data_IF_052485123506
#
_entry.id   IF_052485123506
#
_cell.length_a   1.000
_cell.length_b   1.000
_cell.length_c   1.000
_cell.angle_alpha   90.00
_cell.angle_beta   90.00
_cell.angle_gamma   90.00
#
_symmetry.space_group_name_H-M   'P 1'
#
loop_
_entity.id
_entity.type
_entity.pdbx_description
1 polymer ?
#
# COMPACT_ATOMS: atom_id res chain seq x y z
N UNK A 1 -14.98 -11.56 5.80
CA UNK A 1 -13.88 -11.09 6.70
C UNK A 1 -12.88 -10.24 6.59
N UNK A 2 -12.60 -9.38 7.05
CA UNK A 2 -11.32 -8.35 6.88
C UNK A 2 -10.10 -8.85 7.73
N UNK A 3 -8.89 -8.26 7.18
CA UNK A 3 -7.92 -8.19 8.34
C UNK A 3 -7.90 -7.86 9.71
N UNK A 4 -8.67 -6.55 9.50
CA UNK A 4 -8.88 -5.85 10.65
C UNK A 4 -9.55 -6.28 11.82
N UNK A 5 -10.26 -7.09 11.41
CA UNK A 5 -11.44 -8.09 12.33
C UNK A 5 -10.26 -9.19 12.94
N UNK A 6 -9.17 -9.43 12.26
CA UNK A 6 -8.41 -10.74 13.33
C UNK A 6 -7.57 -10.16 13.93
N UNK A 7 -8.25 -9.78 15.56
CA UNK A 7 -7.48 -9.77 16.52
C UNK A 7 -7.50 -10.72 17.43
N UNK A 8 -7.91 -11.98 17.34
CA UNK A 8 -7.34 -12.89 18.20
C UNK A 8 -7.19 -14.37 17.79
N UNK A 9 -6.91 -15.61 18.14
CA UNK A 9 -6.81 -16.94 18.03
C UNK A 9 -7.83 -17.17 17.24
N UNK A 10 -8.25 -17.32 16.44
CA UNK A 10 -9.72 -17.90 15.26
C UNK A 10 -9.48 -18.67 14.10
N UNK A 11 -10.80 -19.47 13.64
CA UNK A 11 -9.94 -20.03 11.90
C UNK A 11 -10.38 -18.71 10.98
N UNK A 12 -9.65 -18.72 9.85
CA UNK A 12 -9.99 -17.25 8.91
C UNK A 12 -10.10 -18.23 7.59
N UNK A 13 -10.70 -16.99 7.03
CA UNK A 13 -11.22 -17.30 5.74
C UNK A 13 -11.41 -15.85 4.72
N UNK A 14 -10.24 -15.32 4.60
CA UNK A 14 -10.45 -13.73 3.79
C UNK A 14 -9.78 -13.89 2.29
N UNK A 15 -10.19 -13.34 1.52
CA UNK A 15 -9.59 -12.52 0.31
C UNK A 15 -8.93 -11.56 -0.02
N UNK A 16 -7.25 -11.76 0.05
CA UNK A 16 -6.48 -10.31 0.17
C UNK A 16 -5.70 -10.65 -1.07
N UNK A 17 -4.55 -9.58 -0.83
CA UNK A 17 -3.41 -9.75 -1.90
C UNK A 17 -2.32 -9.85 -1.56
N UNK A 18 -1.47 -10.96 -1.86
CA UNK A 18 0.03 -11.06 -1.65
C UNK A 18 0.69 -9.78 -1.97
N UNK A 19 1.08 -8.84 -1.18
CA UNK A 19 1.94 -7.93 -1.05
C UNK A 19 3.23 -8.04 -1.14
N UNK A 20 3.84 -9.27 -0.58
CA UNK A 20 4.69 -9.92 -0.37
C UNK A 20 5.29 -11.22 -0.05
N UNK A 21 6.20 -11.73 -1.02
CA UNK A 21 6.12 -13.51 -1.22
C UNK A 21 7.51 -14.11 -0.65
N UNK A 22 8.31 -14.19 0.22
CA UNK A 22 9.24 -14.42 0.10
C UNK A 22 9.44 -15.93 0.71
N UNK A 23 10.52 -16.37 -0.12
CA UNK A 23 10.61 -18.21 -0.31
C UNK A 23 11.67 -18.55 1.17
N UNK A 24 11.55 -19.69 1.72
CA UNK A 24 12.41 -20.13 2.81
C UNK A 24 12.45 -21.59 2.93
N UNK A 25 13.12 -21.78 3.95
CA UNK A 25 13.64 -23.34 4.49
C UNK A 25 13.64 -23.73 5.48
N UNK A 26 13.23 -24.84 6.30
CA UNK A 26 12.70 -25.22 7.62
C UNK A 26 14.53 -25.70 7.82
N UNK A 27 14.34 -25.71 9.18
CA UNK A 27 15.90 -26.61 9.63
C UNK A 27 15.86 -28.00 8.83
N UNK A 28 14.52 -28.79 8.86
CA UNK A 28 14.38 -29.69 8.08
C UNK A 28 14.42 -29.76 6.62
N UNK A 29 15.16 -28.91 5.84
CA UNK A 29 14.70 -28.47 4.21
C UNK A 29 13.53 -28.37 3.65
N UNK A 30 12.41 -28.54 4.43
CA UNK A 30 10.79 -27.87 4.11
C UNK A 30 10.81 -26.91 3.54
N UNK A 31 10.54 -26.69 2.13
CA UNK A 31 9.97 -24.81 1.83
C UNK A 31 8.77 -25.03 2.48
N UNK A 32 8.66 -23.10 2.57
CA UNK A 32 7.46 -22.39 2.90
C UNK A 32 7.72 -21.03 2.63
N UNK A 33 6.61 -20.56 2.46
CA UNK A 33 6.50 -18.95 2.17
C UNK A 33 6.14 -18.53 3.28
N UNK A 34 7.39 -17.07 3.15
CA UNK A 34 6.70 -16.06 4.18
C UNK A 34 5.85 -14.91 3.41
N UNK A 35 5.03 -14.77 3.88
CA UNK A 35 3.83 -13.73 3.00
C UNK A 35 3.90 -12.69 3.70
N UNK A 36 3.25 -11.48 3.37
CA UNK A 36 2.18 -10.15 3.80
C UNK A 36 1.26 -10.22 2.91
N UNK A 37 -0.15 -10.60 3.11
CA UNK A 37 -1.30 -10.37 3.06
C UNK A 37 -1.93 -9.13 3.28
N UNK A 38 -2.45 -8.56 2.23
CA UNK A 38 -3.07 -7.17 2.58
C UNK A 38 -4.68 -7.04 1.99
N UNK A 39 -5.03 -6.45 2.56
CA UNK A 39 -6.67 -5.67 2.05
C UNK A 39 -6.65 -4.45 2.00
N UNK A 40 -7.74 -3.90 1.98
CA UNK A 40 -8.20 -2.53 2.18
C UNK A 40 -8.44 -2.39 3.59
N UNK A 41 -8.32 -2.93 4.29
CA UNK A 41 -8.28 -2.45 5.91
C UNK A 41 -7.21 -2.91 6.64
N UNK A 42 -6.10 -3.77 6.21
CA UNK A 42 -4.85 -3.70 7.20
C UNK A 42 -3.88 -4.80 5.82
N UNK A 43 -2.96 -5.24 7.02
CA UNK A 43 -1.96 -5.94 6.60
C UNK A 43 -1.57 -7.13 7.68
N UNK A 44 -1.32 -8.31 7.01
CA UNK A 44 -1.35 -9.51 8.13
C UNK A 44 0.06 -10.55 7.44
N UNK A 45 0.45 -10.38 8.49
CA UNK A 45 1.88 -11.46 8.22
C UNK A 45 1.34 -13.20 7.78
N UNK A 46 1.70 -13.88 7.39
CA UNK A 46 1.31 -15.35 6.89
C UNK A 46 2.68 -16.18 7.13
N UNK A 47 2.30 -17.33 7.27
CA UNK A 47 3.25 -18.60 7.17
C UNK A 47 2.43 -19.69 6.48
N UNK A 48 2.68 -20.24 5.12
CA UNK A 48 2.46 -21.06 4.51
C UNK A 48 3.59 -22.20 4.33
N UNK A 49 3.46 -23.58 5.24
CA UNK A 49 4.46 -23.97 5.50
C UNK A 49 4.20 -25.84 4.55
N UNK A 50 5.22 -26.72 4.99
CA UNK A 50 4.91 -27.89 4.25
C UNK A 50 4.16 -28.01 3.26
N UNK A 51 5.51 -26.66 1.55
CA UNK A 51 4.65 -26.91 0.92
C UNK A 51 5.81 -27.25 -0.39
N UNK A 52 5.60 -27.71 -1.52
CA UNK A 52 6.07 -28.81 -2.44
C UNK A 52 7.25 -27.62 -3.15
N UNK A 53 7.94 -27.80 -4.13
CA UNK A 53 8.85 -26.81 -4.56
C UNK A 53 7.94 -25.79 -5.84
N UNK A 54 7.37 -26.88 -6.37
CA UNK A 54 6.34 -26.56 -7.41
C UNK A 54 4.91 -26.01 -7.11
N UNK A 55 4.34 -26.11 -5.69
CA UNK A 55 3.42 -24.92 -5.14
C UNK A 55 3.87 -23.76 -4.77
N UNK A 56 5.58 -23.51 -4.65
CA UNK A 56 6.01 -22.28 -4.47
C UNK A 56 6.09 -21.52 -5.27
N UNK A 57 6.19 -22.57 -6.29
CA UNK A 57 6.20 -21.26 -7.83
C UNK A 57 4.93 -20.83 -8.22
N UNK A 58 4.06 -21.52 -8.02
CA UNK A 58 2.80 -20.78 -7.91
C UNK A 58 1.87 -19.16 -7.43
N UNK A 59 2.72 -19.35 -6.56
CA UNK A 59 2.21 -18.09 -5.60
C UNK A 59 3.47 -16.79 -5.75
N UNK A 60 2.83 -16.00 -6.30
CA UNK A 60 3.49 -14.12 -6.08
C UNK A 60 2.98 -12.95 -6.33
N UNK A 61 3.85 -12.21 -5.70
CA UNK A 61 3.65 -10.87 -5.16
C UNK A 61 2.79 -10.26 -6.72
N UNK A 62 1.62 -9.66 -6.05
CA UNK A 62 0.89 -8.73 -6.89
C UNK A 62 -0.61 -9.85 -6.88
N UNK A 63 -0.30 -11.38 -7.04
CA UNK A 63 -1.98 -11.98 -6.91
C UNK A 63 -2.97 -11.68 -5.69
N UNK A 64 -4.24 -11.88 -6.15
CA UNK A 64 -5.17 -11.71 -4.98
C UNK A 64 -5.78 -13.48 -4.88
N UNK A 65 -5.37 -13.70 -3.59
CA UNK A 65 -5.75 -15.01 -3.08
C UNK A 65 -7.25 -15.07 -2.59
N UNK A 66 -7.57 -16.05 -2.19
CA UNK A 66 -8.46 -16.89 -1.25
C UNK A 66 -7.85 -17.62 -0.29
N UNK A 67 -7.39 -17.15 1.36
CA UNK A 67 -7.05 -17.80 2.11
C UNK A 67 -7.49 -18.52 3.52
N UNK A 68 -7.19 -19.45 3.83
CA UNK A 68 -7.65 -20.68 4.79
C UNK A 68 -7.09 -21.32 5.89
N UNK A 69 -7.18 -20.52 7.00
CA UNK A 69 -5.67 -20.34 8.18
C UNK A 69 -6.46 -20.51 8.92
N UNK A 70 -5.68 -20.35 10.59
CA UNK A 70 -5.99 -20.17 11.51
C UNK A 70 -4.85 -18.62 12.20
N UNK A 71 -5.50 -17.80 12.64
CA UNK A 71 -4.80 -17.19 13.38
C UNK A 71 -4.41 -17.08 14.60
N UNK A 72 -2.56 -17.24 14.85
CA UNK A 72 -1.91 -17.07 16.35
C UNK A 72 -1.53 -16.08 16.33
N UNK A 73 -1.51 -16.03 17.78
CA UNK A 73 -0.44 -14.61 18.56
C UNK A 73 0.90 -14.97 18.25
N UNK A 74 1.90 -14.42 17.96
CA UNK A 74 3.17 -14.34 17.80
C UNK A 74 3.95 -13.21 18.09
N UNK A 75 5.01 -13.47 19.05
CA UNK A 75 5.38 -12.29 19.51
C UNK A 75 4.72 -10.79 19.78
N UNK A 76 3.41 -11.58 20.51
CA UNK A 76 2.43 -10.02 20.23
C UNK A 76 1.72 -9.53 19.39
N UNK A 77 1.85 -10.00 18.08
CA UNK A 77 1.45 -9.76 17.32
C UNK A 77 0.30 -10.78 16.41
N UNK A 78 -0.47 -10.92 15.82
CA UNK A 78 -1.35 -11.55 15.22
C UNK A 78 -0.36 -12.11 13.77
N UNK A 79 -0.72 -13.32 13.54
CA UNK A 79 0.43 -14.27 12.40
C UNK A 79 -1.06 -14.98 11.90
N UNK A 80 -1.02 -15.49 10.60
CA UNK A 80 -1.72 -15.95 10.05
C UNK A 80 -1.19 -17.63 9.49
N UNK A 81 -1.37 -18.29 10.43
CA UNK A 81 -1.03 -19.93 9.69
C UNK A 81 -1.60 -20.87 8.51
N UNK A 82 -1.27 -20.01 7.21
CA UNK A 82 -1.93 -20.26 6.15
C UNK A 82 -2.42 -22.55 6.34
N UNK A 83 -3.11 -22.33 5.80
CA UNK A 83 -3.85 -24.41 5.44
C UNK A 83 -3.84 -24.17 4.26
N UNK A 84 -4.31 -23.34 3.63
CA UNK A 84 -4.55 -23.36 2.08
C UNK A 84 -5.12 -22.46 1.40
N UNK A 85 -4.74 -21.84 0.12
CA UNK A 85 -4.55 -20.52 -0.33
C UNK A 85 -4.84 -20.93 -1.87
N UNK A 86 -5.75 -20.19 -2.66
CA UNK A 86 -6.58 -20.19 -3.91
C UNK A 86 -6.05 -18.68 -4.79
N UNK A 87 -5.35 -18.84 -5.88
CA UNK A 87 -5.30 -17.65 -6.42
C UNK A 87 -6.92 -17.68 -7.05
N UNK A 88 -7.06 -16.29 -7.24
CA UNK A 88 -8.47 -16.13 -7.55
C UNK A 88 -8.13 -15.22 -9.31
N UNK A 89 -8.61 -15.34 -10.18
CA UNK A 89 -8.51 -14.68 -11.24
C UNK A 89 -9.68 -13.80 -11.35
N UNK A 90 -9.58 -12.62 -12.37
CA UNK A 90 -10.70 -11.93 -12.49
C UNK A 90 -10.98 -10.80 -11.39
N UNK A 91 -10.06 -10.76 -10.70
CA UNK A 91 -10.52 -10.03 -9.51
C UNK A 91 -9.75 -8.44 -9.52
N UNK A 92 -10.71 -7.50 -9.13
CA UNK A 92 -9.98 -6.03 -9.41
C UNK A 92 -9.26 -5.73 -8.18
N UNK A 93 -7.78 -5.50 -8.40
CA UNK A 93 -6.55 -5.21 -7.14
C UNK A 93 -7.28 -3.90 -6.42
N UNK A 94 -7.75 -2.83 -6.91
CA UNK A 94 -7.87 -1.57 -6.33
C UNK A 94 -9.24 -1.85 -5.24
N UNK A 95 -9.72 -3.43 -5.13
CA UNK A 95 -10.66 -3.77 -3.96
C UNK A 95 -10.02 -4.15 -3.05
N UNK A 96 -8.32 -4.25 -3.14
CA UNK A 96 -7.48 -4.91 -1.58
C UNK A 96 -6.64 -4.05 -1.54
N UNK A 97 -6.05 -2.95 -2.00
CA UNK A 97 -5.18 -2.09 -1.45
C UNK A 97 -6.05 -0.91 -0.83
N UNK A 98 -5.68 -0.33 0.31
CA UNK A 98 -5.73 0.74 0.71
C UNK A 98 -5.50 2.10 -0.51
N UNK A 99 -6.28 2.55 -0.66
CA UNK A 99 -6.83 3.83 -1.84
C UNK A 99 -6.30 5.22 -0.75
N UNK A 100 -5.65 6.60 -1.13
CA UNK A 100 -6.13 8.14 -1.11
C UNK A 100 -7.26 7.98 -0.74
N UNK A 101 -7.73 9.02 0.76
CA UNK A 101 -8.80 9.18 1.02
C UNK A 101 -9.64 10.57 -0.18
N UNK A 102 -8.65 10.81 -1.06
CA UNK A 102 -9.14 11.35 -2.36
C UNK A 102 -9.21 10.71 -3.92
N UNK A 103 -9.62 10.74 -4.70
CA UNK A 103 -9.31 10.00 -5.96
C UNK A 103 -8.72 11.02 -7.02
N UNK A 104 -8.12 10.12 -7.87
CA UNK A 104 -7.25 10.59 -8.96
C UNK A 104 -7.53 12.28 -9.45
N UNK A 105 -8.82 12.40 -9.96
CA UNK A 105 -9.19 13.48 -10.21
C UNK A 105 -9.58 14.58 -9.39
N UNK A 106 -10.04 14.47 -7.83
CA UNK A 106 -9.66 15.32 -7.05
C UNK A 106 -8.35 15.66 -7.24
N UNK A 107 -7.42 14.78 -6.64
CA UNK A 107 -5.77 15.06 -6.52
C UNK A 107 -4.98 16.07 -7.90
N UNK A 108 -5.75 15.67 -9.16
CA UNK A 108 -5.22 16.47 -10.21
C UNK A 108 -5.50 18.03 -10.47
N UNK A 109 -7.14 18.31 -10.02
CA UNK A 109 -7.33 19.30 -9.65
C UNK A 109 -6.77 20.22 -8.28
N UNK A 110 -6.56 19.64 -7.72
CA UNK A 110 -5.59 20.00 -6.07
C UNK A 110 -4.61 20.76 -5.98
N UNK A 111 -3.33 19.53 -7.35
CA UNK A 111 -2.16 20.04 -7.68
C UNK A 111 -2.29 21.63 -8.72
N UNK A 112 -2.90 21.21 -9.47
CA UNK A 112 -3.61 22.23 -10.69
C UNK A 112 -4.09 23.94 -9.76
N UNK A 113 -4.91 23.40 -8.49
CA UNK A 113 -4.86 24.22 -8.07
C UNK A 113 -3.55 25.23 -7.06
N UNK A 114 -2.45 24.19 -6.57
CA UNK A 114 -1.73 24.53 -6.12
C UNK A 114 -0.44 24.86 -7.00
N UNK A 115 -0.30 24.31 -8.07
CA UNK A 115 0.75 25.12 -8.84
C UNK A 115 0.16 26.59 -9.68
N UNK A 116 -1.00 27.05 -9.34
CA UNK A 116 -1.27 28.41 -9.44
C UNK A 116 -1.33 28.64 -8.62
N UNK A 117 -0.61 28.82 -7.19
CA UNK A 117 -0.04 29.58 -6.14
C UNK A 117 1.65 30.08 -6.22
N UNK A 118 2.13 28.92 -6.98
CA UNK A 118 3.50 29.50 -7.54
C UNK A 118 3.78 30.92 -8.62
N UNK A 119 4.37 32.02 -7.93
CA UNK A 119 4.31 32.97 -8.82
C UNK A 119 5.60 32.93 -9.57
N UNK A 120 6.90 32.40 -9.50
CA UNK A 120 8.37 32.30 -10.02
C UNK A 120 8.07 31.03 -11.22
N UNK A 121 7.98 31.95 -12.33
CA UNK A 121 8.08 31.38 -14.08
C UNK A 121 8.85 30.41 -13.72
N UNK A 122 10.14 30.11 -13.25
CA UNK A 122 10.94 29.45 -13.48
C UNK A 122 10.79 27.78 -12.31
N UNK A 123 10.23 28.26 -11.51
CA UNK A 123 10.27 27.10 -10.58
C UNK A 123 8.80 26.71 -10.82
N UNK A 124 7.68 26.96 -11.82
CA UNK A 124 6.18 26.58 -11.99
C UNK A 124 6.68 25.80 -12.96
N UNK A 125 7.41 26.15 -14.04
CA UNK A 125 8.16 25.40 -15.09
C UNK A 125 8.98 24.02 -14.44
N UNK A 126 9.88 23.79 -13.84
CA UNK A 126 10.53 22.89 -13.13
C UNK A 126 9.80 22.30 -12.23
N UNK A 127 8.41 22.49 -11.63
CA UNK A 127 7.25 21.94 -10.94
C UNK A 127 6.31 20.70 -12.10
N UNK A 128 6.72 21.58 -13.06
CA UNK A 128 5.63 21.18 -13.87
C UNK A 128 5.99 19.82 -14.77
N UNK A 129 7.59 20.85 -14.86
CA UNK A 129 7.92 19.42 -15.94
C UNK A 129 8.48 18.15 -15.15
N UNK A 130 8.56 18.41 -14.18
CA UNK A 130 8.71 16.92 -12.82
C UNK A 130 7.10 16.24 -12.72
N UNK A 131 6.36 17.01 -12.96
CA UNK A 131 5.01 16.34 -12.62
C UNK A 131 4.59 15.66 -13.76
N UNK A 132 4.62 16.05 -15.11
CA UNK A 132 4.40 15.54 -15.79
C UNK A 132 4.91 14.42 -16.32
N UNK A 133 6.40 14.44 -16.60
CA UNK A 133 7.49 13.41 -16.70
C UNK A 133 6.97 12.01 -15.86
N UNK A 134 6.73 12.67 -14.33
CA UNK A 134 6.14 11.41 -13.58
C UNK A 134 5.33 11.32 -12.66
N UNK A 135 4.06 11.91 -13.88
CA UNK A 135 2.90 11.81 -13.76
C UNK A 135 1.96 10.25 -13.26
N UNK A 136 2.15 9.11 -13.57
CA UNK A 136 1.61 8.17 -13.76
C UNK A 136 2.16 7.25 -12.28
N UNK A 137 3.31 7.69 -12.30
CA UNK A 137 4.18 6.86 -10.58
C UNK A 137 3.67 8.02 -9.34
N UNK A 138 3.42 9.41 -9.47
CA UNK A 138 3.42 10.36 -9.01
C UNK A 138 1.84 10.14 -8.21
N UNK A 139 0.60 9.75 -9.21
CA UNK A 139 -0.78 9.78 -8.71
C UNK A 139 -0.89 8.20 -7.90
N UNK A 140 0.44 7.38 -8.54
CA UNK A 140 -0.29 6.00 -8.06
C UNK A 140 0.82 5.32 -6.83
N UNK A 141 2.39 5.87 -6.53
CA UNK A 141 2.79 5.51 -5.76
C UNK A 141 2.24 6.02 -4.07
N UNK A 142 2.89 4.64 -3.44
CA UNK A 142 2.64 5.20 -1.90
C UNK A 142 3.85 6.71 -1.30
N UNK A 143 3.48 7.35 -0.41
CA UNK A 143 4.49 8.44 0.15
C UNK A 143 5.50 7.24 0.86
N UNK A 144 5.57 6.99 1.53
CA UNK A 144 6.50 5.50 1.88
C UNK A 144 6.19 4.02 2.19
N UNK A 145 7.16 3.10 2.53
CA UNK A 145 6.80 1.69 2.61
C UNK A 145 6.20 1.42 3.98
N UNK A 146 6.27 1.77 5.22
CA UNK A 146 5.77 1.35 6.11
C UNK A 146 4.83 2.35 6.92
N UNK A 147 4.92 3.67 7.05
CA UNK A 147 4.32 4.46 8.21
C UNK A 147 3.10 5.38 7.08
N UNK A 148 2.87 6.41 7.35
CA UNK A 148 2.00 7.31 7.00
C UNK A 148 1.70 7.29 5.36
N UNK A 149 0.66 7.52 5.20
CA UNK A 149 0.53 7.41 3.63
C UNK A 149 1.14 6.01 2.62
N UNK A 150 0.96 5.37 3.15
CA UNK A 150 1.54 3.66 2.93
C UNK A 150 0.53 3.25 1.88
N UNK A 151 -0.28 3.83 1.00
CA UNK A 151 -1.49 3.15 0.23
C UNK A 151 -1.65 4.49 -1.05
N UNK A 152 -1.95 3.38 -2.32
CA UNK A 152 -1.86 3.64 -3.71
C UNK A 152 -2.37 5.18 -3.50
N UNK A 153 -1.72 6.04 -4.26
CA UNK A 153 -1.65 7.68 -4.42
C UNK A 153 -1.53 8.07 -3.29
N UNK A 154 -0.70 7.65 -2.52
CA UNK A 154 -0.37 7.95 -1.13
C UNK A 154 0.89 9.59 -1.61
N UNK A 155 1.84 9.51 -2.10
CA UNK A 155 2.45 10.11 -2.68
C UNK A 155 1.98 11.86 -3.32
N UNK A 156 1.02 11.62 -4.07
CA UNK A 156 0.18 12.78 -4.29
C UNK A 156 -0.85 12.93 -3.56
N UNK A 157 -1.68 12.58 -2.71
CA UNK A 157 -1.96 13.22 -1.27
C UNK A 157 -1.26 13.45 -0.35
N UNK A 158 -0.07 12.95 -0.34
CA UNK A 158 1.14 13.66 0.89
C UNK A 158 1.47 15.06 0.58
N UNK A 159 1.81 14.90 -1.02
CA UNK A 159 2.26 15.67 -1.45
C UNK A 159 1.49 17.24 -1.07
N UNK A 160 0.38 17.16 -1.05
CA UNK A 160 -0.80 17.98 -1.45
C UNK A 160 -1.01 18.43 -0.03
N UNK A 161 -1.22 17.34 0.98
CA UNK A 161 -1.67 17.91 2.45
C UNK A 161 -0.31 19.03 2.62
N UNK A 162 0.59 18.43 1.97
CA UNK A 162 1.79 19.63 2.88
C UNK A 162 1.74 20.99 2.64
N UNK A 163 1.97 20.88 1.02
CA UNK A 163 1.91 21.81 0.15
C UNK A 163 0.88 22.85 1.15
N UNK A 164 -0.65 22.31 0.87
CA UNK A 164 -1.45 23.00 2.19
C UNK A 164 -1.49 23.44 3.16
N UNK A 165 -0.86 22.86 4.12
CA UNK A 165 0.00 22.96 5.52
C UNK A 165 0.83 24.46 5.15
N UNK A 166 2.14 24.23 4.09
CA UNK A 166 2.65 25.20 4.08
C UNK A 166 2.38 26.46 3.70
N UNK A 167 1.67 26.90 2.49
CA UNK A 167 0.58 27.57 2.40
C UNK A 167 -0.31 28.57 3.41
N UNK A 168 -0.75 27.49 4.31
CA UNK A 168 -1.79 28.38 5.54
C UNK A 168 -0.39 28.63 6.76
N UNK A 169 0.77 28.11 6.81
CA UNK A 169 1.85 29.10 7.58
C UNK A 169 2.48 30.37 6.35
N UNK A 170 2.68 30.41 5.47
CA UNK A 170 2.61 31.37 4.73
C UNK A 170 1.49 32.29 4.57
N UNK A 171 0.74 32.38 5.30
CA UNK A 171 -0.66 32.99 5.19
C UNK A 171 -0.70 33.99 6.90
N UNK A 172 -0.60 33.20 7.59
CA UNK A 172 0.09 33.67 8.89
C UNK A 172 1.50 34.45 8.96
N UNK A 173 2.38 34.47 8.46
CA UNK A 173 3.92 34.95 8.61
C UNK A 173 4.14 35.71 7.13
N UNK A 174 3.79 36.71 7.02
CA UNK A 174 4.11 38.13 6.02
C UNK A 174 5.44 37.85 5.36
N UNK A 175 6.59 37.31 5.97
CA UNK A 175 8.10 37.43 5.88
C UNK A 175 8.40 35.93 4.54
N UNK A 176 7.49 34.91 4.90
CA UNK A 176 7.70 34.35 4.03
C UNK A 176 7.42 33.81 2.78
N UNK A 177 7.95 33.69 2.15
CA UNK A 177 7.88 33.34 0.38
C UNK A 177 6.99 32.07 0.01
N UNK A 178 6.30 32.75 -0.78
CA UNK A 178 5.57 31.36 -1.07
C UNK A 178 6.27 30.34 -2.31
N UNK A 179 7.28 30.49 -2.72
CA UNK A 179 8.00 29.84 -3.95
C UNK A 179 7.77 31.12 -5.22
#
# INVERSE_FOLDING_TARGET
MRINEITQEQKVNIKCLISKCDKGKTVKDTPYLSLILEDATGVLDAKFWNLTNEQIEQYKVGQIVEVFGDSIIHRNAVQLRVRKMVVLEGEDISDYVRLAPMTRTEMEEEVKALMNEITDSNLYCVVEEVLEETKDLFYTYPAATRNHHNFVGGLAYHSISMARVGLDICRQYSFLDKG
#
